data_IF_010648351740
#
_entry.id   IF_010648351740
#
_cell.length_a   1.000
_cell.length_b   1.000
_cell.length_c   1.000
_cell.angle_alpha   90.00
_cell.angle_beta   90.00
_cell.angle_gamma   90.00
#
_symmetry.space_group_name_H-M   'P 1'
#
loop_
_entity.id
_entity.type
_entity.pdbx_description
1 polymer ?
#
# COMPACT_ATOMS: atom_id res chain seq x y z
N UNK A 1 54.95 -14.22 -86.32
CA UNK A 1 55.48 -13.61 -85.00
C UNK A 1 55.29 -12.60 -83.80
N UNK A 2 55.96 -11.37 -84.80
CA UNK A 2 56.42 -10.06 -84.18
C UNK A 2 54.86 -9.38 -83.84
N UNK A 3 54.22 -9.35 -84.56
CA UNK A 3 53.48 -8.26 -84.47
C UNK A 3 51.39 -8.96 -83.38
N UNK A 4 51.70 -10.22 -82.96
CA UNK A 4 51.31 -10.65 -82.18
C UNK A 4 51.66 -10.27 -80.95
N UNK A 5 52.89 -9.90 -80.56
CA UNK A 5 53.84 -9.56 -79.55
C UNK A 5 53.56 -7.95 -79.49
N UNK A 6 53.06 -7.10 -80.33
CA UNK A 6 53.30 -5.59 -80.41
C UNK A 6 52.01 -5.54 -79.95
N UNK A 7 50.76 -6.54 -80.04
CA UNK A 7 49.56 -6.23 -79.75
C UNK A 7 49.04 -7.49 -78.54
N UNK A 8 49.82 -7.88 -77.92
CA UNK A 8 49.46 -8.81 -76.94
C UNK A 8 48.39 -7.85 -75.90
N UNK A 9 48.77 -6.97 -75.41
CA UNK A 9 48.20 -6.09 -74.10
C UNK A 9 46.98 -5.79 -74.99
N UNK A 10 46.40 -5.41 -75.92
CA UNK A 10 45.56 -4.76 -75.99
C UNK A 10 44.53 -5.96 -76.37
N UNK A 11 44.88 -6.90 -76.62
CA UNK A 11 44.40 -8.23 -76.74
C UNK A 11 43.84 -9.07 -75.45
N UNK A 12 44.85 -8.97 -74.30
CA UNK A 12 44.31 -9.36 -73.04
C UNK A 12 43.32 -8.53 -72.72
N UNK A 13 43.37 -6.91 -72.83
CA UNK A 13 42.76 -6.09 -72.46
C UNK A 13 41.03 -6.18 -72.95
N UNK A 14 41.09 -6.36 -74.55
CA UNK A 14 39.81 -6.78 -74.66
C UNK A 14 38.95 -8.10 -74.20
N UNK A 15 39.83 -8.97 -74.15
CA UNK A 15 39.59 -9.93 -73.65
C UNK A 15 39.00 -9.83 -71.50
N UNK A 16 39.75 -9.20 -71.06
CA UNK A 16 39.34 -8.33 -69.95
C UNK A 16 38.09 -7.76 -69.77
N UNK A 17 37.66 -7.01 -70.79
CA UNK A 17 36.36 -6.43 -70.99
C UNK A 17 35.15 -6.83 -71.62
N UNK A 18 35.35 -7.83 -72.51
CA UNK A 18 34.62 -8.91 -72.43
C UNK A 18 34.18 -9.46 -71.41
N UNK A 19 35.11 -10.33 -70.74
CA UNK A 19 34.68 -10.86 -69.19
C UNK A 19 34.17 -10.02 -68.73
N UNK A 20 34.22 -8.51 -68.25
CA UNK A 20 33.49 -7.23 -67.77
C UNK A 20 31.98 -7.57 -67.85
N UNK A 21 31.93 -7.31 -69.35
CA UNK A 21 30.93 -7.23 -69.82
C UNK A 21 29.65 -8.52 -69.85
N UNK A 22 30.39 -9.67 -69.61
CA UNK A 22 29.96 -11.19 -69.50
C UNK A 22 29.59 -10.96 -68.10
N UNK A 23 30.02 -10.74 -66.74
CA UNK A 23 29.71 -10.79 -65.38
C UNK A 23 28.86 -9.70 -65.43
N UNK A 24 28.77 -8.38 -65.86
CA UNK A 24 27.39 -7.79 -65.69
C UNK A 24 26.53 -7.89 -66.43
N UNK A 25 25.93 -8.79 -67.29
CA UNK A 25 25.15 -9.85 -67.81
C UNK A 25 24.51 -10.51 -66.85
N UNK A 26 25.15 -11.31 -66.54
CA UNK A 26 24.70 -12.63 -65.40
C UNK A 26 24.20 -11.54 -64.12
N UNK A 27 24.22 -10.69 -63.63
CA UNK A 27 24.14 -9.74 -62.73
C UNK A 27 22.70 -9.00 -62.78
N UNK A 28 22.32 -8.78 -63.91
CA UNK A 28 21.45 -7.97 -64.46
C UNK A 28 19.96 -9.10 -64.65
N UNK A 29 20.24 -10.38 -65.29
CA UNK A 29 20.02 -11.57 -65.34
C UNK A 29 19.64 -12.51 -64.49
N UNK A 30 20.21 -12.11 -62.91
CA UNK A 30 20.14 -13.00 -61.94
C UNK A 30 18.28 -12.72 -60.83
N UNK A 31 17.28 -13.83 -61.51
CA UNK A 31 16.16 -13.44 -60.72
C UNK A 31 16.02 -14.45 -59.83
N UNK A 32 17.52 -14.35 -59.12
CA UNK A 32 17.19 -15.21 -57.52
C UNK A 32 16.74 -14.44 -56.68
N UNK A 33 16.42 -13.40 -56.06
CA UNK A 33 15.71 -12.95 -55.59
C UNK A 33 14.00 -13.08 -55.54
N UNK A 34 13.54 -12.74 -56.77
CA UNK A 34 12.46 -12.79 -57.30
C UNK A 34 11.71 -14.58 -56.61
N UNK A 35 12.63 -15.49 -57.29
CA UNK A 35 12.87 -16.90 -56.88
C UNK A 35 12.71 -17.05 -55.29
N UNK A 36 13.43 -16.77 -54.60
CA UNK A 36 13.47 -16.55 -52.87
C UNK A 36 12.37 -15.99 -52.51
N UNK A 37 11.93 -14.93 -52.90
CA UNK A 37 10.26 -14.40 -52.28
C UNK A 37 8.85 -15.38 -52.81
N UNK A 38 8.96 -15.66 -54.17
CA UNK A 38 7.63 -16.47 -54.45
C UNK A 38 7.84 -18.15 -53.55
N UNK A 39 9.34 -18.39 -53.37
CA UNK A 39 8.92 -19.51 -52.59
C UNK A 39 8.77 -19.72 -50.78
N UNK A 40 9.08 -18.34 -50.46
CA UNK A 40 8.53 -17.62 -48.51
C UNK A 40 6.79 -17.66 -48.75
N UNK A 41 6.53 -17.29 -49.72
CA UNK A 41 5.03 -16.45 -50.07
C UNK A 41 4.40 -17.81 -50.54
N UNK A 42 5.26 -18.91 -51.15
CA UNK A 42 4.30 -20.17 -51.04
C UNK A 42 4.37 -21.24 -49.88
N UNK A 43 4.87 -20.40 -49.52
CA UNK A 43 5.47 -21.44 -48.16
C UNK A 43 4.51 -21.22 -46.94
N UNK A 44 4.88 -19.99 -46.56
CA UNK A 44 3.88 -18.89 -45.94
C UNK A 44 2.25 -19.08 -46.15
N UNK A 45 2.12 -19.48 -46.92
CA UNK A 45 0.54 -19.66 -47.21
C UNK A 45 -0.19 -18.58 -46.47
N UNK A 46 -0.12 -16.74 -46.91
CA UNK A 46 -0.81 -15.91 -45.81
C UNK A 46 -2.15 -15.96 -45.87
N UNK A 47 -2.97 -16.74 -47.15
CA UNK A 47 -4.33 -16.15 -47.41
C UNK A 47 -5.06 -17.59 -46.48
N UNK A 48 -4.21 -18.59 -45.87
CA UNK A 48 -4.36 -19.70 -45.58
C UNK A 48 -4.46 -19.63 -43.61
N UNK A 49 -3.38 -18.54 -43.24
CA UNK A 49 -3.54 -18.07 -41.91
C UNK A 49 -4.70 -17.22 -41.64
N UNK A 50 -5.29 -17.84 -41.32
CA UNK A 50 -6.64 -17.61 -40.69
C UNK A 50 -6.43 -17.14 -39.03
N UNK A 51 -6.07 -15.90 -38.94
CA UNK A 51 -5.55 -15.45 -37.52
C UNK A 51 -6.38 -15.74 -36.51
N UNK A 52 -6.66 -16.92 -36.26
CA UNK A 52 -7.88 -17.82 -35.26
C UNK A 52 -7.35 -16.98 -33.84
N UNK A 53 -8.02 -15.84 -33.76
CA UNK A 53 -8.14 -15.34 -32.26
C UNK A 53 -7.94 -16.08 -31.29
N UNK A 54 -6.96 -16.37 -30.55
CA UNK A 54 -7.16 -17.03 -29.54
C UNK A 54 -8.53 -16.66 -28.64
N UNK A 55 -9.04 -17.75 -28.05
CA UNK A 55 -10.20 -17.33 -27.02
C UNK A 55 -9.64 -16.45 -25.91
N UNK A 56 -10.09 -15.49 -25.12
CA UNK A 56 -9.32 -14.75 -24.27
C UNK A 56 -9.35 -15.76 -22.85
N UNK A 57 -8.01 -15.90 -22.20
CA UNK A 57 -8.06 -16.52 -21.09
C UNK A 57 -8.84 -16.32 -19.93
N UNK A 58 -9.95 -17.33 -19.66
CA UNK A 58 -10.21 -16.45 -18.30
C UNK A 58 -9.58 -16.75 -17.20
N UNK A 59 -9.40 -15.55 -16.73
CA UNK A 59 -8.94 -14.67 -15.46
C UNK A 59 -10.17 -14.14 -14.09
N UNK A 60 -11.20 -15.61 -14.25
CA UNK A 60 -12.50 -15.35 -13.30
C UNK A 60 -11.88 -15.90 -11.90
N UNK A 61 -10.91 -16.89 -12.16
CA UNK A 61 -10.63 -18.05 -10.57
C UNK A 61 -9.97 -16.92 -10.00
N UNK A 62 -8.65 -16.26 -10.59
CA UNK A 62 -7.51 -14.69 -10.33
C UNK A 62 -8.34 -13.62 -9.82
N UNK A 63 -9.22 -13.04 -10.58
CA UNK A 63 -10.52 -11.94 -10.52
C UNK A 63 -10.80 -12.34 -8.98
N UNK A 64 -11.20 -13.15 -8.49
CA UNK A 64 -12.43 -13.92 -7.27
C UNK A 64 -11.35 -14.11 -6.06
N UNK A 65 -10.25 -14.50 -6.10
CA UNK A 65 -8.99 -14.93 -5.24
C UNK A 65 -8.96 -13.86 -4.92
N UNK A 66 -8.51 -12.39 -5.86
CA UNK A 66 -7.56 -11.06 -5.66
C UNK A 66 -8.98 -10.07 -4.52
N UNK A 67 -10.21 -10.42 -5.51
CA UNK A 67 -11.48 -9.68 -4.76
C UNK A 67 -11.98 -9.98 -3.32
N UNK A 68 -11.48 -11.21 -2.97
CA UNK A 68 -11.44 -11.81 -1.44
C UNK A 68 -10.14 -11.96 -0.44
N UNK A 69 -9.27 -11.23 -1.10
CA UNK A 69 -8.01 -10.58 -0.75
C UNK A 69 -8.22 -9.35 -0.40
N UNK A 70 -8.58 -8.18 -1.54
CA UNK A 70 -9.06 -6.99 -1.34
C UNK A 70 -10.02 -6.68 0.22
N UNK A 71 -10.59 -7.45 -0.03
CA UNK A 71 -11.88 -7.41 1.22
C UNK A 71 -12.10 -8.62 2.46
N UNK A 72 -10.62 -8.80 2.55
CA UNK A 72 -9.90 -9.15 3.51
C UNK A 72 -10.02 -8.43 5.14
N UNK A 73 -10.84 -8.71 5.47
CA UNK A 73 -11.24 -7.59 7.21
C UNK A 73 -9.95 -8.53 7.84
N UNK A 74 -9.48 -7.22 8.79
CA UNK A 74 -8.55 -7.75 9.69
C UNK A 74 -8.73 -8.84 10.82
N UNK A 75 -8.45 -10.09 11.14
CA UNK A 75 -8.77 -10.49 12.08
C UNK A 75 -8.45 -9.91 13.58
N UNK A 76 -9.09 -9.89 13.83
CA UNK A 76 -8.96 -9.17 15.75
C UNK A 76 -8.64 -10.46 16.32
N UNK A 77 -7.88 -10.94 16.81
CA UNK A 77 -7.43 -12.55 17.32
C UNK A 77 -7.71 -12.08 18.80
N UNK A 78 -8.00 -10.85 19.45
CA UNK A 78 -7.78 -10.40 20.93
C UNK A 78 -9.26 -10.77 21.14
N UNK A 79 -9.49 -9.35 22.29
CA UNK A 79 -10.66 -9.63 22.82
C UNK A 79 -11.85 -9.47 21.97
N UNK A 80 -13.24 -10.73 22.57
CA UNK A 80 -13.33 -10.79 23.66
C UNK A 80 -12.68 -12.25 23.99
N UNK A 81 -12.38 -12.91 22.85
CA UNK A 81 -12.07 -15.00 22.88
C UNK A 81 -11.00 -14.80 22.85
N UNK A 82 -9.87 -14.14 23.13
CA UNK A 82 -8.43 -14.31 23.95
C UNK A 82 -7.56 -15.14 23.23
N UNK A 83 -7.74 -15.50 22.06
CA UNK A 83 -7.35 -16.84 21.32
C UNK A 83 -5.95 -16.90 21.26
N UNK A 84 -4.84 -15.98 21.63
CA UNK A 84 -3.30 -15.91 21.44
C UNK A 84 -3.38 -15.02 22.60
N UNK A 85 -3.79 -14.53 23.85
CA UNK A 85 -3.28 -14.19 24.63
C UNK A 85 -3.89 -14.72 25.89
N UNK A 86 -3.55 -14.73 27.13
CA UNK A 86 -4.14 -15.43 28.57
C UNK A 86 -5.08 -13.89 29.00
N UNK A 87 -5.90 -13.93 29.67
CA UNK A 87 -6.72 -13.23 30.05
C UNK A 87 -5.72 -12.18 31.52
N UNK A 88 -5.09 -10.99 31.07
CA UNK A 88 -4.64 -10.74 32.64
C UNK A 88 -5.24 -10.50 33.84
N UNK A 89 -4.51 -11.15 34.74
CA UNK A 89 -4.98 -11.14 36.05
C UNK A 89 -4.48 -10.01 36.83
N UNK A 90 -5.16 -9.14 37.65
CA UNK A 90 -4.67 -7.88 38.35
C UNK A 90 -5.16 -8.17 39.55
N UNK A 91 -4.30 -7.55 40.89
CA UNK A 91 -4.71 -7.44 42.49
C UNK A 91 -5.35 -5.87 42.34
N UNK A 92 -6.12 -5.57 43.12
CA UNK A 92 -6.71 -4.34 43.34
C UNK A 92 -6.01 -3.88 44.39
N UNK A 93 -5.53 -2.40 44.76
CA UNK A 93 -5.13 -2.26 46.52
C UNK A 93 -5.92 -3.04 47.63
N UNK A 94 -7.31 -2.85 47.17
CA UNK A 94 -7.83 -3.78 48.59
C UNK A 94 -7.13 -5.77 48.67
N UNK A 95 -6.76 -6.03 47.79
CA UNK A 95 -6.21 -7.17 47.56
C UNK A 95 -7.31 -8.42 46.94
N UNK A 96 -8.44 -7.44 46.47
CA UNK A 96 -9.19 -8.29 45.47
C UNK A 96 -8.20 -8.65 44.16
N UNK A 97 -8.84 -10.00 43.44
CA UNK A 97 -8.27 -10.33 42.75
C UNK A 97 -9.26 -9.69 41.36
N UNK A 98 -8.98 -9.37 39.82
CA UNK A 98 -10.09 -9.22 39.24
C UNK A 98 -9.44 -9.42 37.85
N UNK A 99 -9.96 -10.32 37.28
CA UNK A 99 -10.04 -10.91 36.04
C UNK A 99 -10.07 -9.59 34.89
N UNK A 100 -8.86 -9.20 33.70
CA UNK A 100 -9.17 -7.57 33.05
C UNK A 100 -9.24 -8.63 31.62
N UNK A 101 -11.00 -9.17 31.18
CA UNK A 101 -11.13 -9.61 29.83
C UNK A 101 -10.95 -8.42 28.64
N UNK A 102 -11.47 -7.22 28.68
CA UNK A 102 -12.16 -6.44 27.83
C UNK A 102 -10.82 -5.44 27.42
N UNK A 103 -9.97 -5.35 28.60
CA UNK A 103 -9.54 -4.12 29.41
C UNK A 103 -10.17 -2.83 29.27
N UNK A 104 -11.45 -2.94 29.49
CA UNK A 104 -12.22 -1.70 30.09
C UNK A 104 -12.64 -1.74 31.12
N UNK A 105 -12.55 -2.82 31.71
CA UNK A 105 -12.77 -3.28 33.34
C UNK A 105 -11.47 -2.52 34.25
N UNK A 106 -10.81 -1.92 33.74
CA UNK A 106 -9.82 -1.00 34.39
C UNK A 106 -9.44 0.18 34.55
N UNK A 107 -9.35 1.60 34.83
CA UNK A 107 -8.73 2.87 34.09
C UNK A 107 -10.14 3.43 34.28
N UNK A 108 -10.04 4.20 33.32
CA UNK A 108 -11.01 5.67 32.65
C UNK A 108 -12.17 4.40 32.27
N UNK A 109 -12.18 3.52 31.49
CA UNK A 109 -13.29 2.55 31.25
C UNK A 109 -13.79 1.96 32.35
N UNK A 110 -13.80 2.12 33.36
CA UNK A 110 -14.19 1.32 34.90
C UNK A 110 -14.75 2.28 35.51
N UNK A 111 -15.00 3.31 35.09
CA UNK A 111 -15.31 4.27 35.81
C UNK A 111 -16.99 4.47 35.66
N UNK A 112 -17.47 4.10 36.85
CA UNK A 112 -18.79 4.40 36.91
C UNK A 112 -19.40 5.08 37.32
N UNK A 113 -20.43 5.94 36.78
CA UNK A 113 -21.17 7.28 37.59
C UNK A 113 -21.80 6.53 38.59
N UNK A 114 -21.63 6.39 39.88
CA UNK A 114 -22.05 5.92 40.95
C UNK A 114 -23.59 6.45 41.31
N UNK A 115 -23.53 8.09 41.11
CA UNK A 115 -24.47 9.45 41.54
C UNK A 115 -24.02 10.57 41.39
N UNK A 116 -24.47 11.83 40.70
CA UNK A 116 -24.61 12.88 41.24
C UNK A 116 -24.88 13.46 42.58
N UNK A 117 -24.16 13.90 43.31
CA UNK A 117 -24.70 14.62 44.66
C UNK A 117 -24.73 15.69 44.51
N UNK A 118 -25.48 16.53 44.81
CA UNK A 118 -25.88 17.92 44.92
C UNK A 118 -24.76 18.67 46.18
N UNK A 119 -23.72 19.66 45.43
CA UNK A 119 -22.89 20.31 46.37
C UNK A 119 -23.80 21.14 47.40
N UNK A 120 -24.02 21.72 48.80
CA UNK A 120 -25.01 22.71 49.40
C UNK A 120 -24.07 23.53 49.88
N UNK A 121 -23.39 23.24 50.26
CA UNK A 121 -22.18 24.02 51.23
C UNK A 121 -20.25 23.09 51.40
N UNK A 122 -20.04 24.44 50.87
CA UNK A 122 -18.84 24.35 50.89
C UNK A 122 -17.75 24.77 51.96
N UNK A 123 -17.02 24.51 52.62
CA UNK A 123 -15.66 24.97 53.80
C UNK A 123 -14.60 25.19 53.68
N UNK A 124 -13.68 25.79 53.34
CA UNK A 124 -12.36 25.84 53.17
C UNK A 124 -11.83 26.85 54.21
N UNK A 125 -10.89 25.88 54.62
CA UNK A 125 -9.70 26.19 56.01
C UNK A 125 -8.70 27.71 54.74
N UNK A 126 -8.66 28.61 55.04
CA UNK A 126 -7.89 29.62 54.78
C UNK A 126 -6.70 30.41 55.50
N UNK A 127 -6.75 29.68 56.90
CA UNK A 127 -5.41 29.81 57.57
C UNK A 127 -5.33 30.20 59.22
N UNK A 128 -4.50 30.60 59.82
CA UNK A 128 -4.40 31.42 61.34
C UNK A 128 -4.12 32.69 60.84
N UNK A 129 -4.75 33.26 61.49
CA UNK A 129 -4.29 34.61 62.02
C UNK A 129 -4.32 35.44 63.13
N UNK A 130 -3.11 36.22 63.78
CA UNK A 130 -3.11 36.97 64.88
C UNK A 130 -1.33 35.89 65.59
N UNK A 131 -0.90 36.26 66.34
CA UNK A 131 0.28 36.05 67.38
C UNK A 131 0.27 35.83 69.08
N UNK A 132 0.89 34.82 68.99
CA UNK A 132 0.34 34.73 70.52
C UNK A 132 -1.01 33.91 70.85
N UNK A 133 -1.70 34.70 72.24
CA UNK A 133 -2.80 34.04 73.08
C UNK A 133 -3.75 34.74 72.37
N UNK A 134 -3.69 35.09 71.05
CA UNK A 134 -5.19 35.59 70.27
C UNK A 134 -5.26 35.06 68.82
N UNK A 135 -4.86 33.88 68.94
CA UNK A 135 -4.67 33.45 67.71
C UNK A 135 -6.50 32.58 67.24
N UNK A 136 -6.46 33.16 65.65
CA UNK A 136 -7.79 33.15 64.86
C UNK A 136 -7.65 32.10 63.59
N UNK A 137 -8.72 31.22 63.85
CA UNK A 137 -8.99 30.46 62.68
C UNK A 137 -9.89 30.92 61.67
N UNK A 138 -9.09 31.20 60.54
CA UNK A 138 -10.13 31.55 59.28
C UNK A 138 -10.68 30.42 58.37
N UNK A 139 -12.32 30.97 58.65
CA UNK A 139 -12.99 29.49 57.62
C UNK A 139 -13.40 30.52 56.53
N UNK A 140 -13.97 29.87 55.29
CA UNK A 140 -14.79 30.34 54.16
C UNK A 140 -15.20 29.56 54.20
N UNK A 141 -16.83 29.96 53.80
CA UNK A 141 -18.28 29.19 53.99
C UNK A 141 -19.11 29.65 52.30
N UNK A 142 -18.83 28.75 51.26
CA UNK A 142 -19.33 29.22 50.39
C UNK A 142 -20.35 28.21 50.07
N UNK A 143 -22.06 28.57 49.71
CA UNK A 143 -23.49 28.52 49.88
C UNK A 143 -23.80 28.23 48.08
N UNK A 144 -22.67 27.09 47.91
CA UNK A 144 -22.92 26.62 46.10
C UNK A 144 -24.49 26.29 45.67
N UNK A 145 -25.34 26.05 46.33
CA UNK A 145 -26.56 25.98 45.96
C UNK A 145 -27.41 26.99 45.96
N UNK A 146 -26.85 28.36 46.47
CA UNK A 146 -27.51 29.27 46.87
C UNK A 146 -28.06 30.21 45.20
N UNK A 147 -28.94 30.29 44.67
CA UNK A 147 -29.58 31.17 43.43
C UNK A 147 -28.61 32.40 42.91
N UNK A 148 -28.30 33.13 43.65
CA UNK A 148 -27.22 34.73 43.32
C UNK A 148 -25.67 34.24 44.28
N UNK A 149 -25.04 34.81 42.77
CA UNK A 149 -23.39 34.29 43.36
C UNK A 149 -23.51 35.20 44.31
N UNK A 150 -23.76 36.72 44.97
CA UNK A 150 -23.57 37.04 45.84
C UNK A 150 -24.10 36.21 47.35
N UNK A 151 -25.31 35.70 47.05
CA UNK A 151 -25.46 34.50 48.16
C UNK A 151 -24.48 33.56 48.65
N UNK A 152 -23.79 32.80 47.80
CA UNK A 152 -22.72 31.73 47.68
C UNK A 152 -22.07 31.95 48.42
N UNK A 153 -20.76 33.54 48.30
CA UNK A 153 -19.87 34.30 48.91
C UNK A 153 -20.47 34.84 50.00
N UNK A 154 -20.69 33.99 51.14
CA UNK A 154 -21.30 34.42 52.64
C UNK A 154 -20.31 34.59 53.72
N UNK A 155 -18.94 35.43 53.91
CA UNK A 155 -17.81 35.59 54.49
C UNK A 155 -17.83 34.30 55.54
#
# INVERSE_FOLDING_TARGET
MEQLKEHYEKIILGLAMLALVYAAYIIVMDDSEEKIEAQVLDRNQPDLESKKEMPEMSMAAYQATLARLENAKPLHLGNPHNLFNPVQWRVTRQGTVLKVERGNEIGAGAIVLSGTKPLYLKVEYRGITGTGPNLRYRFAITRESAKNKKERLRV
#
